data_IF_290740901111
#
_entry.id   IF_290740901111
#
_cell.length_a   1.000
_cell.length_b   1.000
_cell.length_c   1.000
_cell.angle_alpha   90.00
_cell.angle_beta   90.00
_cell.angle_gamma   90.00
#
_symmetry.space_group_name_H-M   'P 1'
#
loop_
_entity.id
_entity.type
_entity.pdbx_description
1 polymer ?
#
# COMPACT_ATOMS: atom_id res chain seq x y z
N UNK A 1 -11.11 1.59 -15.24
CA UNK A 1 -11.83 0.73 -14.35
C UNK A 1 -12.10 0.87 -12.56
N UNK A 2 -11.30 0.74 -11.98
CA UNK A 2 -11.23 1.35 -10.73
C UNK A 2 -12.04 2.50 -9.88
N UNK A 3 -12.28 4.15 -11.02
CA UNK A 3 -13.07 4.85 -10.65
C UNK A 3 -14.55 4.33 -11.23
N UNK A 4 -14.96 4.07 -12.02
CA UNK A 4 -15.91 3.28 -12.42
C UNK A 4 -16.76 2.10 -11.90
N UNK A 5 -16.19 1.68 -11.34
CA UNK A 5 -16.15 0.69 -10.32
C UNK A 5 -16.49 1.29 -8.85
N UNK A 6 -15.99 2.09 -8.36
CA UNK A 6 -16.32 3.05 -7.07
C UNK A 6 -17.34 4.12 -7.24
N UNK A 7 -17.68 4.35 -8.46
CA UNK A 7 -19.35 4.95 -8.79
C UNK A 7 -20.40 4.40 -8.67
N UNK A 8 -19.92 3.06 -9.38
CA UNK A 8 -21.32 1.96 -9.61
C UNK A 8 -21.47 1.48 -7.77
N UNK A 9 -20.62 1.31 -6.84
CA UNK A 9 -20.74 0.89 -5.67
C UNK A 9 -21.34 1.98 -5.41
N UNK A 10 -20.93 3.24 -5.14
CA UNK A 10 -21.67 4.52 -4.54
C UNK A 10 -23.22 4.59 -5.00
N UNK A 11 -23.27 4.44 -6.23
CA UNK A 11 -24.47 4.15 -6.81
C UNK A 11 -25.93 3.50 -6.18
N UNK A 12 -25.38 2.31 -6.28
CA UNK A 12 -25.79 0.91 -5.74
C UNK A 12 -26.39 1.26 -4.06
N UNK A 13 -25.58 1.80 -3.43
CA UNK A 13 -25.39 2.05 -1.90
C UNK A 13 -25.94 2.87 -1.91
N UNK A 14 -26.21 4.15 -2.29
CA UNK A 14 -26.80 5.75 -1.95
C UNK A 14 -25.69 6.23 -1.14
N UNK A 15 -24.28 5.91 -1.25
CA UNK A 15 -23.14 6.32 0.19
C UNK A 15 -22.62 7.86 -0.78
N UNK A 16 -22.36 8.04 0.26
CA UNK A 16 -21.31 9.35 -0.21
C UNK A 16 -19.59 8.75 0.00
N UNK A 17 -19.44 8.61 0.58
CA UNK A 17 -18.06 7.72 0.34
C UNK A 17 -18.04 6.19 0.77
N UNK A 18 -16.77 5.71 -0.24
CA UNK A 18 -16.66 3.93 0.35
C UNK A 18 -16.38 3.79 2.01
N UNK A 19 -16.76 3.06 2.47
CA UNK A 19 -16.94 2.57 3.66
C UNK A 19 -17.75 3.31 4.73
N UNK A 20 -18.83 4.29 3.94
CA UNK A 20 -19.32 5.16 4.92
C UNK A 20 -20.07 4.39 6.45
N UNK A 21 -20.75 3.32 6.46
CA UNK A 21 -21.71 2.51 6.65
C UNK A 21 -20.64 2.02 8.06
N UNK A 22 -19.12 2.10 8.11
CA UNK A 22 -18.24 1.57 8.84
C UNK A 22 -16.99 2.60 9.46
N UNK A 23 -17.64 3.47 10.21
CA UNK A 23 -16.96 4.34 11.00
C UNK A 23 -15.39 4.25 11.71
N UNK A 24 -15.85 3.18 12.41
CA UNK A 24 -14.75 2.45 13.04
C UNK A 24 -13.63 2.25 12.17
N UNK A 25 -14.04 1.66 11.12
CA UNK A 25 -12.45 0.87 10.05
C UNK A 25 -12.33 2.09 9.57
N UNK A 26 -13.27 2.89 8.98
CA UNK A 26 -12.39 4.44 8.46
C UNK A 26 -11.33 4.81 9.17
N UNK A 27 -11.49 4.88 10.59
CA UNK A 27 -10.64 6.22 11.94
C UNK A 27 -9.47 4.82 11.92
N UNK A 28 -9.76 3.85 11.63
CA UNK A 28 -8.34 2.79 12.21
C UNK A 28 -7.55 2.72 10.57
N UNK A 29 -8.01 2.50 9.66
CA UNK A 29 -7.38 2.43 8.59
C UNK A 29 -6.95 3.92 8.08
N UNK A 30 -7.77 4.93 8.57
CA UNK A 30 -6.95 6.19 7.99
C UNK A 30 -5.54 6.71 8.93
N UNK A 31 -5.77 6.57 10.35
CA UNK A 31 -4.58 6.43 11.41
C UNK A 31 -3.23 5.96 10.75
N UNK A 32 -3.39 4.76 9.84
CA UNK A 32 -2.18 4.39 9.11
C UNK A 32 -2.01 4.73 8.05
N UNK A 33 -2.63 5.00 6.94
CA UNK A 33 -2.52 5.22 5.56
C UNK A 33 -1.59 6.31 5.24
N UNK A 34 -1.25 7.16 6.13
CA UNK A 34 -0.45 8.52 5.84
C UNK A 34 1.16 7.57 5.92
N UNK A 35 1.40 6.69 7.27
CA UNK A 35 2.74 5.44 6.92
C UNK A 35 2.65 4.96 6.20
N UNK A 36 1.61 4.02 5.69
CA UNK A 36 1.50 3.08 4.65
C UNK A 36 1.73 3.85 3.38
N UNK A 37 1.52 4.94 2.90
CA UNK A 37 1.73 5.78 1.37
C UNK A 37 3.21 6.19 1.71
N UNK A 38 4.23 6.43 2.73
CA UNK A 38 5.07 7.64 3.02
C UNK A 38 6.20 5.54 2.33
N UNK A 39 6.02 4.05 3.10
CA UNK A 39 6.71 3.41 3.04
C UNK A 39 6.69 2.81 1.36
N UNK A 40 5.40 2.63 1.56
CA UNK A 40 4.68 2.51 -0.41
C UNK A 40 5.45 2.97 -1.57
N UNK A 41 5.92 4.53 -1.14
CA UNK A 41 6.84 5.39 -2.00
C UNK A 41 8.29 4.80 -1.85
N UNK A 42 8.84 4.65 -0.46
CA UNK A 42 10.17 4.54 -0.32
C UNK A 42 10.15 2.85 -1.17
N UNK A 43 9.26 1.87 -1.10
CA UNK A 43 9.38 0.81 -1.73
C UNK A 43 9.33 0.77 -3.44
N UNK A 44 8.89 1.92 -3.92
CA UNK A 44 8.62 2.33 -5.72
C UNK A 44 10.23 2.56 -5.50
N UNK A 45 11.00 3.34 -4.58
CA UNK A 45 12.90 3.58 -5.11
C UNK A 45 13.30 2.44 -4.75
N UNK A 46 13.22 2.01 -3.77
CA UNK A 46 13.94 0.28 -3.45
C UNK A 46 13.92 -0.53 -4.66
N UNK A 47 12.43 -0.76 -5.11
CA UNK A 47 12.78 -1.78 -6.14
C UNK A 47 13.54 -1.16 -7.81
N UNK A 48 13.42 0.22 -7.70
CA UNK A 48 14.20 0.63 -8.95
C UNK A 48 15.45 0.67 -8.52
N UNK A 49 16.08 1.01 -7.39
CA UNK A 49 17.08 1.14 -7.32
C UNK A 49 18.05 -0.79 -7.41
N UNK A 50 16.97 -1.76 -6.46
CA UNK A 50 17.11 -3.12 -6.73
C UNK A 50 17.50 -3.78 -8.38
N UNK A 51 16.00 -3.11 -9.12
CA UNK A 51 16.74 -3.89 -10.29
C UNK A 51 17.57 -3.04 -11.06
N UNK A 52 18.20 -1.74 -10.99
CA UNK A 52 19.37 -0.91 -11.60
C UNK A 52 20.64 -1.64 -10.90
N UNK A 53 20.74 -2.59 -9.55
CA UNK A 53 22.03 -3.11 -9.06
C UNK A 53 22.40 -4.25 -10.16
N UNK A 54 23.79 -4.38 -10.03
CA UNK A 54 23.99 -6.07 -10.48
C UNK A 54 24.61 -6.58 -9.21
N UNK A 55 23.59 -7.90 -9.65
CA UNK A 55 22.81 -8.50 -8.08
C UNK A 55 24.35 -9.32 -7.70
N UNK A 56 25.66 -8.77 -7.40
CA UNK A 56 26.82 -9.89 -7.02
C UNK A 56 27.24 -8.99 -6.38
N UNK A 57 26.57 -7.92 -5.55
CA UNK A 57 27.58 -6.93 -4.83
C UNK A 57 26.72 -7.03 -3.26
N UNK A 58 27.38 -6.85 -2.20
CA UNK A 58 27.03 -6.50 -0.71
C UNK A 58 26.24 -5.48 -0.77
N UNK A 59 26.34 -4.40 -1.36
CA UNK A 59 24.96 -3.16 -1.56
C UNK A 59 23.45 -4.23 -1.97
N UNK A 60 23.16 -4.98 -3.34
CA UNK A 60 22.35 -5.84 -3.39
C UNK A 60 21.59 -6.44 -2.40
N UNK A 61 22.49 -7.32 -1.67
CA UNK A 61 21.64 -7.38 -0.78
C UNK A 61 21.49 -6.83 0.83
N UNK A 62 21.88 -5.81 1.12
CA UNK A 62 21.12 -4.98 2.31
C UNK A 62 19.89 -4.35 1.10
N UNK A 63 20.04 -3.95 -0.07
CA UNK A 63 18.87 -2.82 -0.96
C UNK A 63 17.70 -4.05 -0.66
N UNK A 64 17.85 -5.60 -0.76
CA UNK A 64 17.02 -6.79 -0.67
C UNK A 64 16.05 -6.63 0.54
N UNK A 65 17.02 -6.48 1.63
CA UNK A 65 16.71 -6.24 2.77
C UNK A 65 15.62 -5.65 3.13
N UNK A 66 15.99 -4.36 2.44
CA UNK A 66 14.97 -2.92 2.79
C UNK A 66 13.68 -3.26 1.71
N UNK A 67 13.89 -4.30 0.98
CA UNK A 67 12.98 -3.75 0.03
C UNK A 67 11.48 -5.06 0.60
N UNK A 68 12.23 -6.19 1.33
CA UNK A 68 11.59 -7.13 1.89
C UNK A 68 10.73 -6.70 2.92
N UNK A 69 11.84 -5.52 3.91
CA UNK A 69 11.18 -5.12 4.95
C UNK A 69 10.07 -4.05 4.65
N UNK A 70 9.84 -3.49 3.57
CA UNK A 70 9.06 -2.37 3.20
C UNK A 70 7.39 -3.44 2.72
N UNK A 71 7.97 -4.05 1.99
CA UNK A 71 6.93 -5.13 1.38
C UNK A 71 5.88 -5.66 2.63
N UNK A 72 6.60 -6.54 3.56
CA UNK A 72 6.23 -6.39 4.87
C UNK A 72 5.41 -5.36 5.98
N UNK A 73 6.30 -4.54 5.79
CA UNK A 73 5.05 -3.48 6.39
C UNK A 73 3.82 -2.67 5.98
N UNK A 74 3.76 -2.93 4.28
CA UNK A 74 2.40 -2.69 3.45
C UNK A 74 1.64 -3.26 4.03
N UNK A 75 1.94 -5.02 3.67
CA UNK A 75 1.34 -6.18 4.03
C UNK A 75 0.54 -5.99 5.20
N UNK A 76 1.31 -5.64 6.29
CA UNK A 76 0.52 -5.61 7.87
C UNK A 76 0.02 -4.61 8.13
N UNK A 77 0.22 -3.73 7.21
CA UNK A 77 -0.67 -2.49 7.36
C UNK A 77 -1.65 -2.28 6.82
N UNK A 78 -2.30 -2.98 5.43
CA UNK A 78 -3.16 -2.90 4.54
C UNK A 78 -4.16 -3.79 4.87
N UNK A 79 -3.40 -5.46 5.90
CA UNK A 79 -4.16 -6.23 6.22
C UNK A 79 -5.20 -6.89 5.35
N UNK A 80 -6.31 -7.46 5.34
CA UNK A 80 -6.74 -8.45 4.41
C UNK A 80 -7.38 -7.54 3.27
N UNK A 81 -6.98 -8.15 2.17
CA UNK A 81 -7.59 -7.33 0.82
C UNK A 81 -8.12 -7.85 -0.07
N UNK A 82 -8.11 -9.73 -0.25
CA UNK A 82 -8.72 -10.48 -0.97
C UNK A 82 -9.05 -11.88 -0.23
#
# INVERSE_FOLDING_TARGET
EYETTVQEILWITGQSALADRFPRFQRRLGRRLPMLKQVGLRQVDLLAEFRAARLEDTTSRNMLVSLMLSMNCVSAGLGWTG
#
